data_IF_329298038204
#
_entry.id   IF_329298038204
#
_cell.length_a   1.000
_cell.length_b   1.000
_cell.length_c   1.000
_cell.angle_alpha   90.00
_cell.angle_beta   90.00
_cell.angle_gamma   90.00
#
_symmetry.space_group_name_H-M   'P 1'
#
loop_
_entity.id
_entity.type
_entity.pdbx_description
1 polymer ?
#
# COMPACT_ATOMS: atom_id res chain seq x y z
N UNK A 1 23.10 -4.84 22.84
CA UNK A 1 22.36 -3.36 22.51
C UNK A 1 22.53 -3.61 20.99
N UNK A 2 21.17 -4.21 20.80
CA UNK A 2 20.70 -4.65 19.13
C UNK A 2 20.99 -3.49 18.06
N UNK A 3 21.74 -4.13 16.89
CA UNK A 3 21.66 -3.44 15.59
C UNK A 3 20.83 -3.95 15.05
N UNK A 4 19.50 -3.22 15.19
CA UNK A 4 17.95 -3.53 14.11
C UNK A 4 18.81 -1.74 12.78
N UNK A 5 19.41 -3.35 11.92
CA UNK A 5 19.97 -2.57 10.33
C UNK A 5 18.49 -2.20 9.93
N UNK A 6 17.87 -1.13 9.93
CA UNK A 6 17.21 -0.90 9.22
C UNK A 6 16.94 -0.95 7.30
N UNK A 7 17.44 -2.93 7.14
CA UNK A 7 17.80 -2.40 5.49
C UNK A 7 16.40 -2.38 4.79
N UNK A 8 15.80 -1.12 4.17
CA UNK A 8 14.33 -0.62 3.99
C UNK A 8 14.50 -0.38 2.68
N UNK A 9 15.89 -0.87 2.12
CA UNK A 9 16.24 -0.52 1.03
C UNK A 9 15.93 -1.17 -0.54
N UNK A 10 14.14 -2.07 -0.13
CA UNK A 10 13.95 -2.89 -1.58
C UNK A 10 13.15 -1.65 -2.21
N UNK A 11 13.34 -1.56 -3.22
CA UNK A 11 12.44 -0.36 -4.37
C UNK A 11 11.97 -1.68 -5.29
N UNK A 12 10.65 -1.29 -5.29
CA UNK A 12 9.87 -1.91 -6.73
C UNK A 12 10.38 -1.23 -8.28
N UNK A 13 10.32 -2.80 -8.91
CA UNK A 13 10.58 -2.49 -10.28
C UNK A 13 9.92 -1.08 -11.18
N UNK A 14 10.31 -0.26 -11.90
CA UNK A 14 9.36 0.39 -12.33
C UNK A 14 8.45 -0.50 -13.69
N UNK A 15 7.81 -0.03 -14.25
CA UNK A 15 6.84 -0.83 -15.68
C UNK A 15 7.02 0.44 -16.50
N UNK A 16 7.27 -0.93 -18.03
CA UNK A 16 7.34 -0.13 -19.08
C UNK A 16 6.22 -0.01 -20.04
N UNK A 17 5.90 1.30 -20.56
CA UNK A 17 4.68 1.72 -20.77
C UNK A 17 3.49 2.08 -20.14
N UNK A 18 4.07 2.55 -18.96
CA UNK A 18 3.57 3.25 -17.88
C UNK A 18 2.21 4.08 -18.15
N UNK A 19 1.29 3.96 -17.37
CA UNK A 19 -0.29 5.00 -17.55
C UNK A 19 -0.77 5.10 -16.46
N UNK A 20 -1.05 5.68 -15.53
CA UNK A 20 -1.21 5.89 -14.42
C UNK A 20 -3.26 5.49 -14.36
N UNK A 21 -3.21 4.20 -13.49
CA UNK A 21 -4.49 3.37 -13.12
C UNK A 21 -5.56 4.78 -12.41
N UNK A 22 -6.53 4.87 -12.96
CA UNK A 22 -7.57 5.91 -12.69
C UNK A 22 -8.65 5.43 -11.13
N UNK A 23 -8.17 6.04 -10.06
CA UNK A 23 -8.50 5.74 -8.89
C UNK A 23 -10.32 5.77 -8.52
N UNK A 24 -10.67 6.07 -9.90
CA UNK A 24 -12.29 5.46 -9.62
C UNK A 24 -12.80 4.64 -9.88
N UNK A 25 -11.29 3.32 -10.73
CA UNK A 25 -11.58 2.12 -10.77
C UNK A 25 -11.67 1.42 -9.37
N UNK A 26 -11.26 2.10 -8.68
CA UNK A 26 -11.34 1.33 -7.55
C UNK A 26 -12.75 0.35 -6.38
N UNK A 27 -13.26 -0.53 -6.41
CA UNK A 27 -13.82 -1.14 -6.21
C UNK A 27 -14.54 -0.50 -4.50
N UNK A 28 -15.67 0.15 -4.33
CA UNK A 28 -16.34 0.69 -3.67
C UNK A 28 -16.58 0.39 -1.46
N UNK A 29 -16.54 -1.29 -2.08
CA UNK A 29 -15.98 -1.92 -1.21
C UNK A 29 -14.60 -1.59 -0.44
N UNK A 30 -13.46 -1.61 -1.36
CA UNK A 30 -12.05 -1.31 -0.83
C UNK A 30 -11.71 0.03 -0.56
N UNK A 31 -12.48 1.12 -1.27
CA UNK A 31 -12.60 2.34 -0.69
C UNK A 31 -13.19 3.01 0.93
N UNK A 32 -14.49 1.76 1.08
CA UNK A 32 -14.59 1.69 2.22
C UNK A 32 -14.08 1.32 3.34
N UNK A 33 -13.19 0.11 2.91
CA UNK A 33 -12.20 -0.67 3.96
C UNK A 33 -10.96 0.53 4.28
N UNK A 34 -10.58 1.46 3.33
CA UNK A 34 -9.78 2.20 3.03
C UNK A 34 -9.96 3.63 4.49
N UNK A 35 -10.97 4.04 4.08
CA UNK A 35 -12.14 5.12 5.19
C UNK A 35 -11.71 4.62 6.81
N UNK A 36 -12.13 3.09 6.73
CA UNK A 36 -12.24 2.58 8.09
C UNK A 36 -10.69 2.18 8.67
N UNK A 37 -9.69 1.89 7.77
CA UNK A 37 -8.54 1.48 7.85
C UNK A 37 -7.84 3.15 8.24
N UNK A 38 -8.05 3.72 7.60
CA UNK A 38 -7.63 5.27 7.84
C UNK A 38 -8.24 5.77 9.77
N UNK A 39 -9.67 5.69 9.59
CA UNK A 39 -10.08 6.03 10.97
C UNK A 39 -9.58 5.12 12.24
N UNK A 40 -8.88 3.80 12.17
CA UNK A 40 -7.96 3.38 13.14
C UNK A 40 -7.18 3.51 13.10
N UNK A 41 -6.50 3.92 12.07
CA UNK A 41 -4.73 4.17 12.41
C UNK A 41 -4.51 5.56 12.37
N UNK A 42 -5.95 6.59 12.92
CA UNK A 42 -5.73 8.18 13.21
C UNK A 42 -5.25 8.54 12.11
N UNK A 43 -5.44 8.46 10.89
CA UNK A 43 -4.86 9.44 9.85
C UNK A 43 -5.87 9.87 9.18
N UNK A 44 -5.64 11.32 8.96
CA UNK A 44 -6.71 12.33 8.26
C UNK A 44 -7.27 11.88 6.90
N UNK A 45 -8.60 12.82 6.86
CA UNK A 45 -9.20 12.29 5.42
C UNK A 45 -8.68 13.00 4.48
N UNK A 46 -7.82 14.10 4.74
CA UNK A 46 -6.87 14.48 3.45
C UNK A 46 -5.97 13.49 2.84
N UNK A 47 -5.67 12.64 3.31
CA UNK A 47 -4.34 11.85 2.73
C UNK A 47 -5.21 10.71 1.65
N UNK A 48 -6.70 10.31 1.68
CA UNK A 48 -7.79 9.33 1.01
C UNK A 48 -7.28 9.32 -0.16
N UNK A 49 -6.92 10.57 -0.68
CA UNK A 49 -7.37 10.36 -2.43
C UNK A 49 -5.83 9.98 -2.59
N UNK A 50 -4.68 10.43 -1.88
CA UNK A 50 -3.29 10.00 -2.33
C UNK A 50 -2.76 8.39 -1.89
N UNK A 51 -3.69 8.18 -0.99
CA UNK A 51 -4.08 6.77 -0.59
C UNK A 51 -4.62 5.64 -1.70
N UNK A 52 -5.78 5.96 -2.25
CA UNK A 52 -6.77 5.13 -3.15
C UNK A 52 -5.60 5.39 -4.52
N UNK A 53 -5.04 6.42 -4.42
CA UNK A 53 -4.05 6.61 -6.11
C UNK A 53 -3.18 5.58 -5.91
N UNK A 54 -2.39 5.42 -4.59
CA UNK A 54 -1.54 3.95 -4.91
C UNK A 54 -1.97 3.23 -4.50
N UNK A 55 -2.95 2.48 -4.00
CA UNK A 55 -3.97 1.65 -4.03
C UNK A 55 -4.80 0.98 -5.45
N UNK A 56 -4.64 2.17 -6.04
CA UNK A 56 -4.67 1.80 -7.58
C UNK A 56 -3.84 1.41 -8.42
N UNK A 57 -3.05 1.73 -8.42
CA UNK A 57 -1.74 1.26 -8.82
C UNK A 57 -1.06 -0.11 -8.88
N UNK A 58 -1.43 -0.26 -7.36
CA UNK A 58 -0.37 -1.66 -6.75
C UNK A 58 -1.38 -2.78 -6.97
N UNK A 59 -2.84 -2.67 -7.12
CA UNK A 59 -3.82 -3.65 -6.91
C UNK A 59 -5.24 -3.40 -7.83
N UNK A 60 -5.50 -2.30 -8.02
CA UNK A 60 -6.48 -1.91 -8.45
C UNK A 60 -7.56 -2.19 -6.88
N UNK A 61 -6.99 -2.29 -6.38
CA UNK A 61 -7.86 -2.32 -4.81
C UNK A 61 -7.97 -4.09 -4.80
N UNK A 62 -8.10 -4.68 -5.19
CA UNK A 62 -7.51 -6.61 -5.05
C UNK A 62 -7.37 -6.89 -4.09
N UNK A 63 -8.50 -7.40 -2.82
CA UNK A 63 -8.12 -7.43 -1.83
C UNK A 63 -7.44 -8.95 -1.56
N UNK A 64 -6.32 -9.36 -1.48
CA UNK A 64 -5.98 -10.80 -1.12
C UNK A 64 -4.81 -11.02 -2.54
N UNK A 65 -4.83 -9.86 -3.02
CA UNK A 65 -3.52 -10.00 -4.32
C UNK A 65 -3.01 -10.56 -4.24
N UNK A 66 -2.36 -11.33 -4.75
CA UNK A 66 -0.86 -11.98 -4.80
C UNK A 66 -0.25 -12.27 -6.12
N UNK A 67 0.93 -11.12 -6.06
CA UNK A 67 2.11 -11.34 -7.52
C UNK A 67 3.26 -12.54 -7.30
N UNK A 68 3.08 -13.28 -7.93
CA UNK A 68 3.58 -14.82 -7.79
C UNK A 68 5.57 -13.91 -7.89
N UNK A 69 5.50 -13.32 -9.07
CA UNK A 69 7.05 -12.67 -9.70
C UNK A 69 7.26 -12.13 -8.35
N UNK A 70 6.87 -11.21 -7.29
CA UNK A 70 7.75 -10.64 -6.30
C UNK A 70 7.52 -10.83 -5.46
N UNK A 71 6.99 -11.88 -5.26
CA UNK A 71 5.90 -11.83 -4.00
C UNK A 71 5.11 -11.31 -3.24
N UNK A 72 4.71 -10.21 -3.19
CA UNK A 72 4.16 -8.78 -2.98
C UNK A 72 2.83 -9.25 -2.98
N UNK A 73 2.27 -8.83 -1.85
CA UNK A 73 0.53 -9.13 -1.34
C UNK A 73 0.03 -7.59 -1.05
N UNK A 74 -1.83 -8.18 -1.07
CA UNK A 74 -2.84 -7.46 -0.90
C UNK A 74 -2.86 -5.83 -1.46
N UNK A 75 -4.01 -4.88 -1.09
CA UNK A 75 -4.22 -3.65 -2.23
C UNK A 75 -3.23 -2.82 -2.34
N UNK A 76 -1.93 -2.84 -1.34
CA UNK A 76 -1.31 -2.05 -1.24
C UNK A 76 0.47 -2.88 -1.87
N UNK A 77 0.28 -4.07 -2.04
CA UNK A 77 1.31 -4.82 -2.75
C UNK A 77 2.66 -5.46 -1.71
N UNK A 78 2.56 -5.48 -0.29
CA UNK A 78 3.46 -5.33 0.25
C UNK A 78 4.70 -6.12 -0.05
N UNK A 79 5.86 -6.46 0.48
CA UNK A 79 6.92 -7.33 0.08
C UNK A 79 6.71 -8.51 1.33
N UNK A 80 7.47 -9.45 1.51
CA UNK A 80 7.16 -10.14 2.51
C UNK A 80 7.93 -9.63 3.68
N UNK A 81 9.03 -8.72 4.06
CA UNK A 81 9.30 -8.34 4.81
C UNK A 81 8.89 -6.97 5.73
N UNK A 82 8.07 -6.57 4.63
CA UNK A 82 6.71 -5.39 4.60
C UNK A 82 5.41 -6.48 5.24
N UNK A 83 4.95 -7.47 5.57
CA UNK A 83 3.61 -8.58 5.84
C UNK A 83 3.38 -7.93 7.11
N UNK A 84 4.80 -7.99 8.34
CA UNK A 84 4.25 -7.61 9.85
C UNK A 84 3.88 -6.53 9.62
N UNK A 85 3.98 -5.41 8.78
CA UNK A 85 3.41 -3.80 9.28
C UNK A 85 1.37 -4.31 8.95
N UNK A 86 0.93 -5.51 9.08
CA UNK A 86 -0.44 -5.73 8.91
C UNK A 86 -0.80 -6.17 10.39
N UNK A 87 -1.81 -5.92 10.93
CA UNK A 87 -2.09 -6.40 12.25
C UNK A 87 -2.16 -7.48 12.44
N UNK A 88 -2.05 -8.79 11.67
CA UNK A 88 -2.00 -10.05 11.94
C UNK A 88 -0.85 -10.79 10.76
N UNK A 89 -0.03 -9.93 10.79
CA UNK A 89 1.51 -10.33 9.50
C UNK A 89 0.42 -10.73 8.29
N UNK A 90 0.98 -11.69 7.59
CA UNK A 90 -0.19 -12.56 6.63
C UNK A 90 -1.12 -13.07 6.64
N UNK A 91 -1.83 -13.13 7.91
CA UNK A 91 -2.54 -13.92 8.28
C UNK A 91 -4.22 -12.89 8.08
N UNK A 92 -3.69 -11.38 8.32
CA UNK A 92 -4.71 -10.66 7.28
C UNK A 92 -4.95 -10.44 6.23
N UNK A 93 -4.04 -11.15 5.41
CA UNK A 93 -4.25 -11.18 3.90
C UNK A 93 -6.07 -11.66 3.40
N UNK A 94 -6.89 -11.22 2.96
CA UNK A 94 -7.98 -11.59 2.59
C UNK A 94 -9.00 -10.52 3.09
N UNK A 95 -8.49 -9.60 4.30
CA UNK A 95 -9.29 -9.17 5.14
C UNK A 95 -8.73 -7.48 4.62
N UNK A 96 -9.95 -6.73 3.81
CA UNK A 96 -9.52 -5.25 2.87
C UNK A 96 -8.94 -4.25 4.20
N UNK A 97 -10.18 -4.23 5.48
CA UNK A 97 -9.13 -3.23 6.19
C UNK A 97 -8.14 -3.58 6.80
N UNK A 98 -7.94 -4.96 7.43
CA UNK A 98 -6.11 -4.62 8.03
C UNK A 98 -5.29 -4.89 6.80
N UNK A 99 -5.19 -5.06 5.30
CA UNK A 99 -4.59 -4.82 4.13
C UNK A 99 -4.11 -3.36 4.03
N UNK A 100 -5.27 -2.21 4.53
CA UNK A 100 -5.30 -1.33 4.14
C UNK A 100 -3.90 -0.97 5.71
N UNK A 101 -4.73 -0.78 6.39
CA UNK A 101 -3.67 -0.72 7.65
C UNK A 101 -2.31 -0.99 7.65
N UNK A 102 -1.91 -2.26 6.60
CA UNK A 102 -0.69 -2.80 6.42
C UNK A 102 -0.08 -1.61 5.68
N UNK A 103 -0.54 -1.25 4.50
CA UNK A 103 -0.90 -0.31 3.53
C UNK A 103 -0.15 1.09 3.98
N UNK A 104 -1.07 1.36 4.84
CA UNK A 104 -1.20 2.82 5.42
C UNK A 104 0.31 2.90 5.85
N UNK A 105 0.30 2.30 7.20
CA UNK A 105 1.76 2.07 7.61
C UNK A 105 2.95 1.78 7.09
N UNK A 106 2.78 1.59 6.34
CA UNK A 106 3.64 1.37 5.38
C UNK A 106 4.31 2.57 4.71
N UNK A 107 3.35 3.49 3.85
CA UNK A 107 3.78 4.96 3.26
C UNK A 107 3.59 5.72 4.23
N UNK A 108 3.17 5.58 5.17
CA UNK A 108 3.30 6.80 6.63
C UNK A 108 4.75 6.56 7.28
N UNK A 109 5.46 5.08 7.44
CA UNK A 109 6.50 4.56 8.01
C UNK A 109 7.57 5.57 7.17
N UNK A 110 7.38 5.01 5.88
CA UNK A 110 8.62 5.57 5.23
C UNK A 110 8.42 6.80 4.70
N UNK A 111 7.21 7.59 3.95
CA UNK A 111 7.33 8.21 3.55
C UNK A 111 6.73 10.03 4.06
N UNK A 112 6.28 9.82 5.46
CA UNK A 112 5.43 10.23 6.37
C UNK A 112 3.91 11.17 6.01
N UNK A 113 3.94 11.37 4.98
CA UNK A 113 2.57 11.61 4.10
C UNK A 113 2.79 10.69 2.55
N UNK A 114 1.34 10.65 2.31
CA UNK A 114 0.78 9.55 0.92
C UNK A 114 0.84 10.94 -0.21
N UNK A 115 0.98 12.01 0.38
CA UNK A 115 1.27 12.69 -1.10
C UNK A 115 2.62 12.69 -1.00
N UNK A 116 3.95 13.08 -0.35
CA UNK A 116 5.29 12.41 -0.08
C UNK A 116 5.39 10.48 -1.21
N UNK A 117 4.44 9.66 -0.44
CA UNK A 117 4.46 8.46 -1.25
C UNK A 117 4.33 8.60 -2.62
N UNK A 118 3.18 9.39 -2.86
CA UNK A 118 2.83 9.52 -4.25
C UNK A 118 3.31 10.29 -5.23
N UNK A 119 4.18 11.18 -5.15
CA UNK A 119 5.46 11.61 -5.72
C UNK A 119 6.34 10.52 -6.19
N UNK A 120 6.79 9.94 -5.13
CA UNK A 120 7.76 8.60 -5.71
C UNK A 120 7.16 8.00 -6.19
N UNK A 121 6.01 7.52 -6.15
CA UNK A 121 5.12 6.31 -7.68
C UNK A 121 5.28 7.02 -8.37
N UNK A 122 5.04 8.23 -9.10
CA UNK A 122 4.86 9.01 -10.17
C UNK A 122 6.28 9.00 -10.44
N UNK A 123 7.06 9.42 -9.61
CA UNK A 123 8.72 9.63 -10.67
C UNK A 123 8.96 8.56 -10.76
N UNK A 124 8.82 7.25 -10.19
CA UNK A 124 9.53 5.54 -10.27
C UNK A 124 8.56 5.21 -11.62
N UNK A 125 7.44 5.18 -11.91
CA UNK A 125 6.26 4.89 -12.87
C UNK A 125 6.39 3.36 -11.84
N UNK A 126 5.97 3.16 -10.95
CA UNK A 126 5.28 1.75 -9.82
C UNK A 126 4.11 1.24 -9.85
N UNK A 127 3.46 0.59 -10.39
CA UNK A 127 2.49 -0.23 -10.18
C UNK A 127 2.43 -1.68 -10.17
#
# INVERSE_FOLDING_TARGET
>A
MGKYAHNHRQTKPAKIGWTAVDPTAVPTTSRNALRKAMAIEGVPLTQFNDLLWIMAQESGGAVGMRNGKLATRGMYQLLPSQCELNPNGEKSFGNAVEECQGGIRYILGRYHTAASARLVWEANHWC
#
